data_IF_024078925436
#
_entry.id   IF_024078925436
#
_cell.length_a   1.000
_cell.length_b   1.000
_cell.length_c   1.000
_cell.angle_alpha   90.00
_cell.angle_beta   90.00
_cell.angle_gamma   90.00
#
_symmetry.space_group_name_H-M   'P 1'
#
loop_
_entity.id
_entity.type
_entity.pdbx_description
1 polymer ?
#
# COMPACT_ATOMS: atom_id res chain seq x y z
N UNK A 1 -6.01 -3.73 18.48
CA UNK A 1 -6.23 -3.54 17.77
C UNK A 1 -5.21 -5.19 17.35
N UNK A 2 -5.75 -6.40 16.82
CA UNK A 2 -4.71 -7.04 16.37
C UNK A 2 -3.74 -6.29 15.00
N UNK A 3 -3.08 -6.56 14.95
CA UNK A 3 -2.38 -6.05 13.74
C UNK A 3 -2.13 -7.41 12.62
N UNK A 4 -2.89 -6.97 11.13
CA UNK A 4 -3.15 -7.93 10.95
C UNK A 4 -2.04 -8.37 9.80
N UNK A 5 -0.71 -7.96 9.75
CA UNK A 5 0.69 -8.45 10.23
C UNK A 5 1.32 -9.60 11.25
N UNK A 6 0.32 -9.64 12.19
CA UNK A 6 0.37 -10.60 13.21
C UNK A 6 0.19 -11.63 13.03
N UNK A 7 -1.35 -11.54 12.29
CA UNK A 7 -1.70 -13.27 11.98
C UNK A 7 -0.94 -14.32 10.93
N UNK A 8 -0.17 -13.55 10.13
CA UNK A 8 0.62 -14.65 9.00
C UNK A 8 2.40 -14.62 9.16
N UNK A 9 2.55 -14.32 10.25
CA UNK A 9 4.05 -14.43 10.21
C UNK A 9 4.58 -15.79 11.64
N UNK A 10 5.75 -16.65 11.57
CA UNK A 10 6.08 -16.76 12.66
C UNK A 10 5.93 -16.43 14.06
N UNK A 11 5.42 -16.76 15.01
CA UNK A 11 4.83 -16.09 16.30
C UNK A 11 6.49 -15.28 16.65
N UNK A 12 7.89 -15.39 16.36
CA UNK A 12 9.41 -14.83 16.65
C UNK A 12 9.18 -13.66 15.97
N UNK A 13 9.01 -13.12 14.85
CA UNK A 13 8.68 -12.18 13.86
C UNK A 13 8.44 -10.63 14.81
N UNK A 14 7.06 -10.93 15.71
CA UNK A 14 6.57 -9.44 16.01
C UNK A 14 7.73 -8.53 16.31
N UNK A 15 7.47 -7.33 16.84
CA UNK A 15 8.12 -6.82 17.34
C UNK A 15 8.30 -7.40 18.77
N UNK A 16 7.03 -7.60 19.50
CA UNK A 16 6.68 -8.21 21.12
C UNK A 16 7.70 -9.01 21.25
N UNK A 17 7.72 -10.12 19.81
CA UNK A 17 8.46 -11.31 20.24
C UNK A 17 10.27 -11.26 20.05
N UNK A 18 10.62 -10.11 19.03
CA UNK A 18 11.64 -9.98 18.46
C UNK A 18 12.51 -8.90 19.47
N UNK A 19 11.92 -8.13 20.24
CA UNK A 19 12.65 -6.82 20.16
C UNK A 19 13.87 -7.19 21.25
N UNK A 20 14.25 -8.21 22.16
CA UNK A 20 15.17 -8.41 23.19
C UNK A 20 16.27 -8.63 21.69
N UNK A 21 15.78 -9.48 20.95
CA UNK A 21 17.09 -9.72 20.10
C UNK A 21 17.83 -8.51 19.16
N UNK A 22 16.11 -7.83 18.63
CA UNK A 22 16.54 -6.84 17.84
C UNK A 22 17.67 -5.54 18.57
N UNK A 23 17.12 -5.51 19.95
CA UNK A 23 18.06 -4.56 21.22
C UNK A 23 19.67 -5.23 21.20
N UNK A 24 19.69 -6.54 21.28
CA UNK A 24 21.00 -6.86 21.50
C UNK A 24 21.59 -6.79 20.01
N UNK A 25 21.17 -7.35 19.05
CA UNK A 25 21.88 -7.33 17.42
C UNK A 25 22.16 -5.28 17.20
N UNK A 26 21.41 -4.77 17.53
CA UNK A 26 21.60 -3.25 16.84
C UNK A 26 22.74 -2.82 18.36
N UNK A 27 22.76 -3.31 18.94
CA UNK A 27 24.09 -3.01 19.98
C UNK A 27 25.12 -4.11 19.90
N UNK A 28 25.12 -4.90 18.86
CA UNK A 28 26.73 -5.54 18.59
C UNK A 28 27.14 -6.67 19.16
N UNK A 29 25.67 -6.85 20.72
CA UNK A 29 25.92 -8.11 21.23
C UNK A 29 25.97 -9.35 20.65
N UNK A 30 24.86 -9.54 19.58
CA UNK A 30 25.12 -10.71 18.71
C UNK A 30 24.83 -10.46 17.34
N UNK A 31 25.24 -11.65 16.56
CA UNK A 31 25.31 -11.05 15.10
C UNK A 31 24.15 -10.88 14.80
N UNK A 32 23.99 -9.96 13.66
CA UNK A 32 22.50 -10.31 12.87
C UNK A 32 22.50 -11.61 11.86
N UNK A 33 21.35 -12.33 12.03
CA UNK A 33 21.02 -13.16 10.82
C UNK A 33 21.44 -12.79 8.99
N UNK A 34 21.05 -11.69 8.85
CA UNK A 34 21.56 -11.12 7.48
C UNK A 34 21.79 -9.47 7.76
N UNK A 35 22.89 -9.62 7.28
CA UNK A 35 23.94 -8.22 6.79
C UNK A 35 23.80 -7.85 5.01
N UNK A 36 23.12 -7.02 4.93
CA UNK A 36 23.24 -5.95 3.57
C UNK A 36 24.28 -5.09 3.67
N UNK A 37 25.28 -5.04 2.77
CA UNK A 37 26.11 -4.16 2.90
C UNK A 37 26.70 -2.79 1.52
N UNK A 38 27.68 -1.75 2.17
CA UNK A 38 27.36 -0.47 1.10
C UNK A 38 26.52 -0.21 0.31
N UNK A 39 25.57 -0.17 0.53
CA UNK A 39 24.15 0.03 -0.03
C UNK A 39 24.25 1.62 -0.20
N UNK A 40 23.62 2.75 -0.76
CA UNK A 40 22.76 3.48 -0.91
C UNK A 40 21.13 3.38 -0.18
N UNK A 41 20.30 4.00 0.70
CA UNK A 41 19.36 3.83 1.35
C UNK A 41 18.71 5.21 1.10
N UNK A 42 17.40 5.07 0.95
CA UNK A 42 16.23 6.24 0.65
C UNK A 42 15.84 6.15 1.80
N UNK A 43 16.05 7.34 2.67
CA UNK A 43 15.59 7.44 4.15
C UNK A 43 14.14 8.50 3.59
N UNK A 44 13.11 7.65 3.33
CA UNK A 44 11.77 8.10 3.52
C UNK A 44 11.33 8.86 4.77
N UNK A 45 11.34 9.10 6.17
CA UNK A 45 11.20 9.85 6.85
C UNK A 45 12.06 11.46 6.68
N UNK A 46 13.57 11.20 6.24
CA UNK A 46 14.52 12.51 5.86
C UNK A 46 13.79 12.99 4.48
N UNK A 47 13.62 12.54 3.67
CA UNK A 47 13.40 12.77 1.85
C UNK A 47 15.43 12.76 1.78
N UNK A 48 16.21 11.81 2.51
CA UNK A 48 17.71 12.12 1.51
C UNK A 48 17.97 10.47 1.06
N UNK A 49 18.68 10.60 0.48
CA UNK A 49 19.49 9.47 0.08
C UNK A 49 20.43 9.14 0.75
N UNK A 50 21.08 8.05 1.66
CA UNK A 50 22.08 8.04 2.28
C UNK A 50 23.02 6.96 2.10
N UNK A 51 24.65 7.52 1.21
CA UNK A 51 25.37 6.07 0.75
C UNK A 51 26.11 5.32 1.61
N UNK A 52 26.91 4.33 1.71
CA UNK A 52 27.61 3.71 2.32
C UNK A 52 27.40 3.03 3.72
N UNK A 53 25.70 2.74 3.83
CA UNK A 53 25.11 2.29 4.38
C UNK A 53 24.54 0.75 4.82
N UNK A 54 25.02 0.21 5.86
CA UNK A 54 24.68 -1.31 6.16
C UNK A 54 23.41 -1.49 6.32
N UNK A 55 22.72 -2.66 6.63
CA UNK A 55 20.94 -3.02 7.37
C UNK A 55 21.97 -4.46 7.78
N UNK A 56 21.39 -4.10 9.14
CA UNK A 56 21.28 -5.53 10.07
C UNK A 56 19.86 -6.02 10.30
N UNK A 57 19.61 -7.43 9.77
CA UNK A 57 18.51 -7.88 9.97
C UNK A 57 18.49 -9.39 10.77
N UNK A 58 17.65 -9.38 11.84
CA UNK A 58 17.37 -10.53 12.24
C UNK A 58 15.56 -10.63 12.48
N UNK A 59 14.73 -12.00 12.82
CA UNK A 59 13.65 -12.18 13.03
C UNK A 59 12.74 -11.54 12.27
N UNK A 60 13.32 -10.98 10.95
CA UNK A 60 12.30 -10.43 9.73
C UNK A 60 12.19 -9.21 9.42
N UNK A 61 13.10 -8.57 10.57
CA UNK A 61 13.29 -7.09 11.07
C UNK A 61 14.63 -6.40 10.84
N UNK A 62 14.32 -5.00 10.74
CA UNK A 62 15.38 -4.36 10.33
C UNK A 62 16.17 -3.86 12.16
N UNK A 63 17.45 -5.10 12.30
CA UNK A 63 17.52 -4.19 13.89
C UNK A 63 18.10 -2.84 13.55
N UNK A 64 18.91 -2.40 12.96
CA UNK A 64 20.21 -1.08 12.36
C UNK A 64 20.15 -1.00 11.19
N UNK A 65 20.30 0.11 10.91
CA UNK A 65 20.80 1.03 9.80
C UNK A 65 22.17 1.39 10.21
N UNK A 66 23.15 1.15 9.62
CA UNK A 66 24.62 1.48 9.91
C UNK A 66 25.64 2.28 9.06
N UNK A 67 26.15 3.62 9.93
CA UNK A 67 27.10 4.01 9.13
C UNK A 67 28.80 4.04 9.22
N UNK A 68 29.06 2.74 10.36
CA UNK A 68 30.41 2.44 10.60
C UNK A 68 30.52 1.18 11.01
N UNK A 69 31.07 0.17 10.19
CA UNK A 69 31.13 -1.16 10.94
C UNK A 69 29.81 -1.91 10.54
N UNK A 70 29.57 -3.52 10.52
CA UNK A 70 28.80 -4.29 10.87
C UNK A 70 28.59 -5.17 12.49
N UNK A 71 30.27 -4.94 13.00
CA UNK A 71 30.27 -5.65 14.27
C UNK A 71 30.61 -6.91 13.68
N UNK A 72 31.22 -8.20 14.31
CA UNK A 72 30.97 -9.85 14.44
C UNK A 72 29.63 -9.90 13.52
N UNK A 73 30.44 -10.95 12.46
CA UNK A 73 29.45 -11.68 11.14
C UNK A 73 29.47 -12.87 11.62
N UNK A 74 28.57 -13.54 12.21
CA UNK A 74 28.51 -15.13 12.42
C UNK A 74 29.07 -15.58 11.08
N UNK A 75 29.58 -17.15 11.07
CA UNK A 75 29.95 -18.10 9.81
C UNK A 75 28.45 -18.21 9.17
N UNK A 76 27.04 -18.45 9.82
CA UNK A 76 25.67 -18.65 9.30
C UNK A 76 25.01 -17.70 8.99
N UNK A 77 25.56 -16.12 9.34
CA UNK A 77 25.00 -15.22 9.28
C UNK A 77 24.90 -15.31 6.79
N UNK A 78 23.84 -14.86 6.69
CA UNK A 78 24.03 -14.17 5.24
C UNK A 78 24.35 -12.64 5.31
N UNK A 79 25.20 -12.80 3.80
CA UNK A 79 25.69 -11.51 3.68
C UNK A 79 25.65 -11.32 2.48
N UNK A 80 24.88 -9.81 2.06
CA UNK A 80 24.78 -9.64 0.27
C UNK A 80 25.34 -8.07 0.81
N UNK A 81 26.34 -8.23 -0.47
CA UNK A 81 26.87 -7.22 -0.68
C UNK A 81 26.22 -6.29 -1.92
N UNK A 82 25.90 -4.94 -1.36
CA UNK A 82 24.75 -4.10 -2.52
C UNK A 82 25.58 -2.77 -2.75
N UNK A 83 26.67 -2.80 -2.90
CA UNK A 83 27.35 -1.87 -3.52
C UNK A 83 27.35 -1.45 -4.91
N UNK A 84 26.67 0.07 -5.12
CA UNK A 84 26.00 0.33 -6.39
C UNK A 84 24.61 0.05 -6.51
N UNK A 85 23.91 -0.57 -5.18
CA UNK A 85 22.40 -0.62 -5.66
C UNK A 85 21.92 0.31 -4.58
N UNK A 86 20.80 0.97 -4.98
CA UNK A 86 19.78 1.72 -4.07
C UNK A 86 19.09 0.75 -3.23
N UNK A 87 18.63 1.16 -1.85
CA UNK A 87 17.80 0.26 -1.07
C UNK A 87 16.65 1.17 -1.52
N UNK A 88 15.22 0.42 -1.68
CA UNK A 88 13.95 1.25 -1.12
C UNK A 88 13.16 0.20 0.16
N UNK A 89 12.20 0.60 0.86
CA UNK A 89 11.15 0.61 1.30
C UNK A 89 10.12 -0.49 0.10
N UNK A 90 9.86 -1.62 0.96
CA UNK A 90 8.84 -2.85 -0.06
C UNK A 90 7.65 -1.53 -0.42
N UNK A 91 7.41 -1.51 -1.77
CA UNK A 91 6.12 -0.79 -2.31
C UNK A 91 4.89 -1.22 -1.99
N UNK A 92 3.44 -0.33 -1.84
CA UNK A 92 2.71 -0.67 -1.23
C UNK A 92 1.98 -0.05 -2.00
N UNK A 93 0.64 -1.00 -2.58
CA UNK A 93 -0.47 -0.25 -3.31
C UNK A 93 -1.89 -0.46 -2.63
N UNK A 94 -1.46 1.04 -2.57
CA UNK A 94 -3.30 1.55 -1.50
C UNK A 94 -4.55 1.48 -2.21
N UNK A 95 -5.14 0.81 -3.64
CA UNK A 95 -5.73 0.52 -3.67
C UNK A 95 -5.74 0.05 -5.31
N UNK A 96 -6.37 -1.36 -5.05
CA UNK A 96 -6.17 -2.12 -6.69
C UNK A 96 -7.50 -3.50 -6.42
N UNK A 97 -7.30 -3.58 -7.82
CA UNK A 97 -8.45 -5.38 -7.75
C UNK A 97 -7.58 -6.40 -8.67
N UNK A 98 -7.53 -7.31 -7.85
CA UNK A 98 -6.63 -8.28 -8.58
C UNK A 98 -7.61 -9.23 -9.54
N UNK A 99 -8.86 -9.07 -9.53
CA UNK A 99 -9.37 -9.47 -10.42
C UNK A 99 -9.17 -9.06 -11.75
N UNK A 100 -8.85 -7.76 -11.95
CA UNK A 100 -8.77 -6.93 -13.02
C UNK A 100 -7.68 -7.62 -13.65
N UNK A 101 -6.61 -7.82 -12.96
CA UNK A 101 -6.00 -8.79 -13.54
C UNK A 101 -5.66 -9.90 -14.54
N UNK A 102 -7.36 -10.80 -14.20
CA UNK A 102 -7.86 -11.74 -14.75
C UNK A 102 -6.78 -13.25 -14.18
N UNK A 103 -6.18 -13.01 -13.07
CA UNK A 103 -5.42 -14.21 -12.42
C UNK A 103 -6.00 -14.78 -11.57
N UNK A 104 -5.52 -15.54 -10.17
CA UNK A 104 -5.63 -15.67 -9.20
C UNK A 104 -4.77 -14.59 -8.11
N UNK A 105 -4.70 -14.54 -6.72
CA UNK A 105 -3.89 -14.04 -6.10
C UNK A 105 -2.61 -14.68 -6.41
N UNK A 106 -2.33 -15.88 -6.09
CA UNK A 106 -0.89 -16.30 -6.64
C UNK A 106 -0.49 -15.54 -8.56
N UNK A 107 -1.37 -15.96 -8.77
CA UNK A 107 -1.04 -15.17 -10.29
C UNK A 107 -0.39 -13.54 -9.90
N UNK A 108 -1.61 -12.63 -9.75
CA UNK A 108 -1.28 -11.55 -9.01
C UNK A 108 0.49 -11.30 -8.13
N UNK A 109 0.44 -12.32 -7.40
CA UNK A 109 1.43 -11.94 -6.08
C UNK A 109 2.64 -12.49 -7.43
N UNK A 110 2.83 -13.26 -8.76
CA UNK A 110 3.78 -13.73 -9.19
C UNK A 110 4.30 -12.56 -10.49
N UNK A 111 3.19 -11.67 -10.65
CA UNK A 111 3.53 -10.58 -11.54
C UNK A 111 4.18 -9.42 -11.39
N UNK A 112 3.77 -9.32 -9.93
CA UNK A 112 3.67 -7.88 -8.98
C UNK A 112 5.24 -7.99 -7.94
N UNK A 113 5.25 -9.01 -7.26
CA UNK A 113 6.22 -9.09 -6.08
C UNK A 113 7.82 -8.77 -6.85
N UNK A 114 8.07 -9.18 -8.15
CA UNK A 114 9.18 -8.80 -8.88
C UNK A 114 9.62 -7.89 -9.07
N UNK A 115 8.41 -6.90 -9.06
CA UNK A 115 8.29 -5.23 -9.55
C UNK A 115 8.56 -4.45 -8.35
N UNK A 116 8.39 -5.17 -7.10
CA UNK A 116 8.83 -4.65 -5.75
C UNK A 116 8.40 -3.64 -5.44
N UNK A 117 6.70 -4.73 -5.41
CA UNK A 117 5.39 -4.26 -4.66
C UNK A 117 5.41 -5.48 -3.11
N UNK A 118 5.61 -5.05 -2.04
CA UNK A 118 5.82 -5.91 -1.23
C UNK A 118 4.22 -6.18 -0.30
N UNK A 119 3.33 -5.17 -0.59
CA UNK A 119 2.17 -5.08 0.09
C UNK A 119 0.89 -4.25 -0.68
N UNK A 120 -0.15 -5.18 -0.91
CA UNK A 120 -1.61 -4.47 -1.87
C UNK A 120 -2.80 -4.21 -0.99
N UNK A 121 -3.40 -3.55 -0.52
CA UNK A 121 -5.08 -3.12 -0.07
C UNK A 121 -5.82 -2.93 -1.48
N UNK A 122 -6.07 -4.53 -1.26
CA UNK A 122 -7.46 -4.80 -2.22
C UNK A 122 -8.39 -4.57 -1.78
N UNK A 123 -9.07 -3.76 -2.86
CA UNK A 123 -11.14 -4.06 -2.81
C UNK A 123 -11.32 -5.07 -3.66
N UNK A 124 -11.78 -5.84 -3.24
CA UNK A 124 -12.63 -7.53 -3.83
C UNK A 124 -13.91 -7.08 -4.80
N UNK A 125 -14.29 -6.24 -4.95
CA UNK A 125 -15.86 -5.63 -5.09
C UNK A 125 -16.18 -6.90 -6.75
N UNK A 126 -15.15 -7.22 -7.26
CA UNK A 126 -15.47 -7.79 -8.52
C UNK A 126 -16.02 -9.24 -7.94
N UNK A 127 -15.53 -10.09 -7.17
CA UNK A 127 -15.71 -11.13 -6.95
C UNK A 127 -16.72 -10.83 -5.67
N UNK A 128 -16.77 -9.75 -4.96
CA UNK A 128 -17.99 -9.75 -4.07
C UNK A 128 -19.20 -9.58 -4.71
N UNK A 129 -19.25 -8.61 -6.11
CA UNK A 129 -20.58 -9.05 -6.97
C UNK A 129 -20.60 -10.52 -7.56
N UNK A 130 -19.82 -11.04 -7.53
CA UNK A 130 -20.73 -12.80 -7.96
C UNK A 130 -20.72 -13.32 -6.93
N UNK A 131 -19.80 -13.43 -5.55
CA UNK A 131 -20.15 -14.26 -4.84
C UNK A 131 -20.21 -14.28 -3.47
N UNK A 132 -20.60 -12.38 -3.22
CA UNK A 132 -20.48 -11.85 -1.78
C UNK A 132 -19.59 -12.73 -0.77
N UNK A 133 -19.97 -12.12 0.49
CA UNK A 133 -18.74 -12.63 1.44
C UNK A 133 -17.78 -14.09 1.28
N UNK A 134 -18.33 -15.00 0.35
CA UNK A 134 -18.10 -16.21 0.81
C UNK A 134 -16.79 -15.79 -0.40
N UNK A 135 -17.25 -15.53 -1.45
CA UNK A 135 -15.44 -14.99 -2.87
C UNK A 135 -14.90 -14.34 -2.19
N UNK A 136 -14.98 -13.58 -1.21
CA UNK A 136 -14.08 -12.39 -0.94
C UNK A 136 -13.52 -13.33 0.24
N UNK A 137 -14.06 -14.35 1.14
CA UNK A 137 -12.79 -14.88 1.94
C UNK A 137 -12.13 -16.08 0.91
N UNK A 138 -12.57 -16.76 0.00
CA UNK A 138 -12.04 -17.74 -0.31
C UNK A 138 -10.57 -17.10 -1.14
N UNK A 139 -10.48 -15.59 -1.74
CA UNK A 139 -9.51 -14.87 -2.55
C UNK A 139 -8.46 -14.73 -1.20
N UNK A 140 -9.09 -14.33 0.31
CA UNK A 140 -8.18 -13.68 1.19
C UNK A 140 -7.65 -15.14 2.11
N UNK A 141 -8.29 -16.59 1.74
CA UNK A 141 -7.56 -17.82 1.92
C UNK A 141 -6.58 -18.09 1.41
N UNK A 142 -6.59 -17.76 0.31
CA UNK A 142 -5.47 -17.92 -0.82
C UNK A 142 -4.18 -16.86 -0.71
N UNK A 143 -4.90 -15.49 -0.41
CA UNK A 143 -3.65 -14.50 -0.63
C UNK A 143 -2.78 -14.87 1.26
N UNK A 144 -3.63 -15.62 2.19
CA UNK A 144 -2.74 -15.47 3.55
C UNK A 144 -1.26 -16.39 3.39
N UNK A 145 -1.10 -17.11 2.41
CA UNK A 145 -0.21 -17.87 1.68
C UNK A 145 0.61 -17.68 0.62
N UNK A 146 0.32 -16.67 1.01
CA UNK A 146 1.86 -15.65 -0.14
C UNK A 146 2.37 -14.84 0.26
N UNK A 147 4.04 -14.24 -0.47
CA UNK A 147 4.83 -13.61 0.20
C UNK A 147 3.92 -12.06 0.29
N UNK A 148 2.81 -12.05 -1.43
CA UNK A 148 2.76 -10.20 -1.11
C UNK A 148 1.80 -10.38 0.17
N UNK A 149 2.12 -9.02 1.01
CA UNK A 149 1.27 -8.79 1.97
C UNK A 149 0.02 -8.03 1.55
N UNK A 150 -1.49 -9.14 1.66
CA UNK A 150 -2.75 -8.40 0.86
C UNK A 150 -3.46 -8.24 2.08
N UNK A 151 -3.75 -6.48 2.71
CA UNK A 151 -4.65 -6.30 3.10
C UNK A 151 -6.58 -5.85 2.68
N UNK A 152 -7.36 -6.44 3.06
CA UNK A 152 -8.67 -6.35 2.34
C UNK A 152 -9.11 -5.17 2.68
N UNK A 153 -9.95 -4.08 1.45
CA UNK A 153 -10.79 -2.90 2.00
C UNK A 153 -12.19 -3.31 1.62
N UNK A 154 -13.01 -4.31 2.59
CA UNK A 154 -14.36 -5.00 2.77
C UNK A 154 -15.17 -3.73 1.31
N UNK A 155 -15.87 -4.51 -0.05
CA UNK A 155 -16.70 -3.65 -0.68
C UNK A 155 -17.79 -3.40 0.02
N UNK A 156 -17.90 -2.03 -0.58
CA UNK A 156 -19.02 -1.10 0.00
C UNK A 156 -20.61 -1.13 -0.61
N UNK A 157 -20.18 -1.33 -1.63
CA UNK A 157 -21.44 -1.00 -3.12
C UNK A 157 -21.53 -2.29 -3.67
N UNK A 158 -22.40 -3.33 -3.22
CA UNK A 158 -22.51 -4.66 -3.96
C UNK A 158 -23.76 -4.67 -3.62
N UNK A 159 -24.53 -4.92 -4.50
CA UNK A 159 -24.55 -4.35 -6.12
C UNK A 159 -24.22 -2.82 -6.01
N UNK A 160 -23.63 -2.13 -6.77
CA UNK A 160 -23.68 -0.76 -7.22
C UNK A 160 -24.56 0.36 -6.98
N UNK A 161 -26.01 -0.39 -7.83
CA UNK A 161 -27.30 0.36 -8.23
C UNK A 161 -28.21 -0.64 -7.41
N UNK A 162 -28.48 -0.72 -6.33
CA UNK A 162 -29.78 -1.91 -5.66
C UNK A 162 -30.94 -1.37 -6.49
N UNK A 163 -31.86 -2.33 -7.43
CA UNK A 163 -32.96 -2.17 -7.93
C UNK A 163 -32.80 -1.61 -9.32
N UNK A 164 -31.56 -1.48 -9.81
CA UNK A 164 -31.41 -1.33 -11.29
C UNK A 164 -30.67 -2.16 -11.74
N UNK A 165 -29.89 -3.24 -11.37
CA UNK A 165 -28.91 -4.05 -11.47
C UNK A 165 -29.29 -5.51 -11.02
N UNK A 166 -28.87 -6.91 -11.92
CA UNK A 166 -28.75 -7.78 -10.61
C UNK A 166 -27.52 -8.87 -10.99
N UNK A 167 -27.33 -8.24 -9.50
CA UNK A 167 -25.50 -8.87 -8.99
C UNK A 167 -25.60 -10.48 -8.59
N UNK A 168 -24.72 -11.20 -8.57
CA UNK A 168 -24.41 -12.68 -8.12
C UNK A 168 -24.79 -12.73 -6.49
N UNK A 169 -24.46 -11.46 -5.56
CA UNK A 169 -25.05 -11.19 -4.29
C UNK A 169 -25.30 -9.94 -4.14
N UNK A 170 -25.34 -10.03 -2.90
CA UNK A 170 -25.53 -8.52 -2.04
C UNK A 170 -24.87 -8.23 -0.42
N UNK A 171 -24.18 -7.23 -0.53
CA UNK A 171 -23.38 -7.14 1.07
C UNK A 171 -24.14 -5.52 1.52
N UNK A 172 -24.93 -6.33 2.60
CA UNK A 172 -26.04 -5.24 3.48
C UNK A 172 -24.59 -4.16 4.50
N UNK A 173 -25.07 -3.39 5.09
CA UNK A 173 -24.35 -2.75 6.83
C UNK A 173 -24.08 -3.92 7.61
N UNK A 174 -24.79 -5.45 7.86
CA UNK A 174 -24.92 -6.37 8.88
C UNK A 174 -23.37 -7.02 8.46
N UNK A 175 -23.48 -7.23 6.91
CA UNK A 175 -22.46 -7.77 6.40
C UNK A 175 -21.27 -6.86 6.71
N UNK A 176 -21.24 -5.99 6.48
CA UNK A 176 -19.85 -5.10 6.69
C UNK A 176 -19.15 -5.03 7.74
N UNK A 177 -20.47 -4.80 8.93
CA UNK A 177 -20.30 -5.03 10.47
C UNK A 177 -19.35 -6.49 11.24
N UNK A 178 -19.78 -7.73 9.97
CA UNK A 178 -19.43 -8.71 10.27
C UNK A 178 -17.52 -8.61 9.69
N UNK A 179 -17.50 -8.34 8.31
CA UNK A 179 -16.75 -8.33 7.55
C UNK A 179 -14.89 -7.51 8.32
N UNK A 180 -15.63 -6.34 8.67
CA UNK A 180 -14.90 -5.52 9.89
C UNK A 180 -13.85 -5.90 10.97
N UNK A 181 -14.74 -7.00 11.50
CA UNK A 181 -14.22 -7.84 12.17
C UNK A 181 -13.22 -8.88 11.78
N UNK A 182 -12.54 -9.54 10.86
CA UNK A 182 -11.61 -9.95 10.07
C UNK A 182 -10.34 -9.94 10.23
N UNK A 183 -9.57 -10.54 10.61
CA UNK A 183 -7.78 -9.69 11.10
C UNK A 183 -7.48 -9.64 9.34
N UNK A 184 -7.95 -10.01 8.58
CA UNK A 184 -7.46 -9.12 6.93
C UNK A 184 -7.81 -8.45 6.74
N UNK A 185 -9.15 -7.66 7.04
CA UNK A 185 -9.71 -6.89 6.76
C UNK A 185 -9.43 -5.11 7.80
N UNK A 186 -9.35 -4.72 6.92
CA UNK A 186 -8.29 -2.91 7.77
C UNK A 186 -9.20 -1.49 7.15
N UNK A 187 -10.14 -1.48 6.37
CA UNK A 187 -11.11 -0.80 5.94
C UNK A 187 -12.31 -1.00 5.16
N UNK A 188 -13.34 0.38 5.01
CA UNK A 188 -14.21 -0.14 4.19
C UNK A 188 -13.55 0.19 2.59
N UNK A 189 -13.90 -0.55 1.58
CA UNK A 189 -13.74 -0.71 -0.11
C UNK A 189 -14.32 0.83 -0.35
N UNK A 190 -13.79 1.30 -2.11
CA UNK A 190 -14.22 2.50 -2.09
C UNK A 190 -15.96 2.54 -2.43
N UNK A 191 -16.51 3.87 -1.35
CA UNK A 191 -17.84 3.83 -1.62
C UNK A 191 -17.89 4.61 -2.54
N UNK A 192 -18.35 4.12 -3.63
CA UNK A 192 -18.72 4.49 -5.43
C UNK A 192 -19.66 5.36 -5.43
N UNK A 193 -21.11 4.71 -3.98
CA UNK A 193 -22.31 5.15 -4.26
C UNK A 193 -21.93 6.93 -3.43
N UNK A 194 -20.85 7.13 -4.34
CA UNK A 194 -20.94 9.28 -3.45
C UNK A 194 -22.55 9.87 -3.99
N UNK A 195 -23.03 9.20 -4.61
CA UNK A 195 -24.20 10.27 -4.61
C UNK A 195 -25.44 10.10 -3.16
N UNK A 196 -25.38 8.75 -3.04
CA UNK A 196 -25.93 8.22 -1.44
C UNK A 196 -25.46 8.85 -0.42
N UNK A 197 -24.00 8.83 -0.56
CA UNK A 197 -23.67 9.72 0.69
C UNK A 197 -24.10 10.92 0.99
N UNK A 198 -23.81 11.63 -0.19
CA UNK A 198 -24.08 13.49 -0.43
C UNK A 198 -25.59 13.70 0.22
N UNK A 199 -26.43 12.35 -0.45
CA UNK A 199 -28.06 13.24 -0.48
C UNK A 199 -28.39 12.42 0.63
N UNK A 200 -27.60 11.59 1.50
CA UNK A 200 -28.10 11.14 3.02
C UNK A 200 -28.74 9.86 2.71
N UNK A 201 -28.61 8.89 2.18
CA UNK A 201 -28.79 7.91 1.98
C UNK A 201 -29.24 6.45 2.89
N UNK A 202 -29.95 6.45 3.70
CA UNK A 202 -29.83 5.90 5.35
C UNK A 202 -29.02 4.64 5.14
N UNK A 203 -28.91 4.00 4.18
CA UNK A 203 -28.54 2.36 4.12
C UNK A 203 -26.89 2.84 3.98
N UNK A 204 -26.29 3.80 2.89
CA UNK A 204 -24.81 3.80 2.15
C UNK A 204 -24.44 4.97 3.83
N UNK A 205 -25.16 5.72 4.63
CA UNK A 205 -24.91 6.02 6.00
C UNK A 205 -24.41 5.21 7.21
N UNK A 206 -25.53 3.86 7.07
CA UNK A 206 -25.49 2.81 8.14
C UNK A 206 -23.91 1.94 8.39
N UNK A 207 -23.18 2.30 6.50
CA UNK A 207 -22.35 1.02 6.40
C UNK A 207 -21.26 2.26 6.98
N UNK A 208 -21.37 3.51 6.54
CA UNK A 208 -20.19 4.39 7.34
C UNK A 208 -20.20 4.35 8.38
N UNK A 209 -21.02 4.43 9.50
CA UNK A 209 -21.40 4.17 10.65
C UNK A 209 -20.87 3.01 11.42
N UNK A 210 -20.77 2.08 10.75
CA UNK A 210 -20.47 0.94 11.12
C UNK A 210 -18.63 0.45 11.12
N UNK A 211 -18.09 1.30 9.96
CA UNK A 211 -16.84 1.11 9.68
C UNK A 211 -16.16 1.97 10.80
N UNK A 212 -16.71 3.10 11.11
CA UNK A 212 -15.94 4.18 11.95
C UNK A 212 -16.21 3.28 13.51
N UNK A 213 -17.41 3.14 13.84
CA UNK A 213 -17.21 2.02 15.10
C UNK A 213 -16.47 1.02 15.31
N UNK A 214 -16.08 0.70 13.91
CA UNK A 214 -15.04 -0.30 14.29
C UNK A 214 -13.67 0.62 14.33
N UNK A 215 -13.36 1.55 14.39
CA UNK A 215 -12.28 2.33 14.21
C UNK A 215 -11.85 2.46 12.76
N UNK A 216 -12.31 1.83 11.88
CA UNK A 216 -11.71 1.60 10.34
C UNK A 216 -12.19 3.10 9.65
N UNK A 217 -11.64 3.05 8.32
CA UNK A 217 -11.48 3.85 7.71
C UNK A 217 -12.38 3.82 6.86
N UNK A 218 -12.68 4.43 5.53
CA UNK A 218 -13.56 4.37 4.50
C UNK A 218 -12.45 5.35 3.27
N UNK A 219 -12.19 4.51 2.34
CA UNK A 219 -12.05 4.54 0.82
C UNK A 219 -12.72 5.04 0.08
N UNK A 220 -12.48 6.22 -0.74
CA UNK A 220 -13.51 6.76 -1.36
C UNK A 220 -12.91 6.83 -2.91
N UNK A 221 -14.53 6.92 -3.94
CA UNK A 221 -14.59 6.80 -5.37
C UNK A 221 -15.36 8.24 -5.69
N UNK A 222 -14.78 9.07 -5.33
CA UNK A 222 -15.89 11.01 -5.78
C UNK A 222 -15.76 10.56 -7.48
N UNK A 223 -16.46 10.12 -8.07
CA UNK A 223 -15.99 10.07 -9.51
C UNK A 223 -16.53 11.15 -10.47
N UNK A 224 -17.00 12.49 -9.67
CA UNK A 224 -18.13 13.78 -10.24
C UNK A 224 -16.27 14.63 -9.98
N UNK A 225 -16.76 15.53 -11.15
CA UNK A 225 -15.64 16.92 -11.23
C UNK A 225 -15.84 17.78 -10.15
N UNK A 226 -16.81 17.90 -9.69
CA UNK A 226 -17.27 19.09 -8.79
C UNK A 226 -16.16 19.39 -7.23
N UNK A 227 -15.92 20.40 -7.31
CA UNK A 227 -14.66 21.13 -6.27
C UNK A 227 -15.09 21.77 -5.24
N UNK A 228 -16.68 21.72 -5.24
CA UNK A 228 -17.32 22.59 -3.99
C UNK A 228 -18.10 21.80 -2.61
N UNK A 229 -19.06 22.07 -2.94
CA UNK A 229 -19.80 21.86 -1.48
C UNK A 229 -20.38 19.88 -2.05
N UNK A 230 -20.32 19.46 -2.70
CA UNK A 230 -20.72 18.15 -3.38
C UNK A 230 -19.69 17.62 -2.61
N UNK A 231 -18.37 17.89 -3.03
CA UNK A 231 -17.22 17.40 -2.71
C UNK A 231 -16.84 17.35 -1.13
N UNK A 232 -17.13 18.68 -0.57
CA UNK A 232 -17.64 19.12 0.80
C UNK A 232 -18.03 18.06 1.64
N UNK A 233 -19.03 17.63 1.12
CA UNK A 233 -20.04 16.62 1.75
C UNK A 233 -19.79 15.82 1.75
N UNK A 234 -18.80 15.01 1.01
CA UNK A 234 -18.65 13.51 0.30
C UNK A 234 -17.18 13.66 1.88
N UNK A 235 -16.20 14.21 1.55
CA UNK A 235 -15.05 14.52 2.42
C UNK A 235 -15.48 14.52 4.08
N UNK A 236 -16.60 15.71 4.39
CA UNK A 236 -17.52 15.75 5.95
C UNK A 236 -17.52 14.55 6.09
N UNK A 237 -18.34 13.30 5.85
CA UNK A 237 -19.18 12.29 5.91
C UNK A 237 -17.98 11.31 6.42
N UNK A 238 -16.26 11.60 6.16
CA UNK A 238 -15.45 11.11 7.18
C UNK A 238 -15.04 10.53 5.73
N UNK A 239 -14.70 10.07 4.86
CA UNK A 239 -14.36 9.29 3.81
C UNK A 239 -12.85 9.83 2.87
N UNK A 240 -11.87 9.22 3.57
CA UNK A 240 -10.33 10.16 3.61
C UNK A 240 -9.39 9.49 2.58
N UNK A 241 -9.92 9.48 1.62
CA UNK A 241 -8.95 9.23 0.25
C UNK A 241 -9.56 9.02 -0.92
N UNK A 242 -9.22 9.29 -1.93
CA UNK A 242 -9.78 9.07 -3.61
C UNK A 242 -8.89 9.03 -4.80
N UNK A 243 -9.44 7.73 -5.01
CA UNK A 243 -8.22 7.54 -6.52
C UNK A 243 -8.68 8.22 -7.68
N UNK A 244 -10.30 8.58 -7.70
CA UNK A 244 -11.09 9.42 -9.37
C UNK A 244 -10.73 10.95 -9.04
N UNK A 245 -9.48 10.96 -9.77
CA UNK A 245 -9.44 12.50 -10.38
C UNK A 245 -8.61 12.55 -11.87
N UNK A 246 -9.04 13.24 -12.15
CA UNK A 246 -8.67 13.01 -14.05
C UNK A 246 -8.19 14.46 -14.25
N UNK A 247 -8.08 15.69 -13.60
CA UNK A 247 -7.43 16.84 -13.50
C UNK A 247 -6.78 17.05 -12.83
N UNK A 248 -5.97 18.01 -12.24
CA UNK A 248 -5.06 18.76 -11.53
C UNK A 248 -5.74 19.52 -10.86
N UNK A 249 -6.91 20.24 -11.04
CA UNK A 249 -8.07 20.82 -10.11
C UNK A 249 -8.73 20.16 -9.25
N UNK A 250 -8.92 18.83 -9.61
CA UNK A 250 -9.81 17.78 -8.71
C UNK A 250 -8.59 17.21 -7.40
N UNK A 251 -7.08 17.07 -7.99
CA UNK A 251 -6.23 16.30 -7.36
C UNK A 251 -6.30 17.14 -6.07
N UNK A 252 -5.70 18.81 -6.45
CA UNK A 252 -5.62 19.82 -5.92
C UNK A 252 -6.75 20.17 -4.34
N UNK A 253 -8.27 19.68 -5.30
CA UNK A 253 -9.37 20.30 -4.43
C UNK A 253 -9.24 19.13 -3.31
N UNK A 254 -9.14 17.80 -3.81
CA UNK A 254 -9.07 16.60 -2.79
C UNK A 254 -7.86 16.76 -2.03
N UNK A 255 -7.03 16.98 -2.24
CA UNK A 255 -5.71 17.82 -1.23
C UNK A 255 -5.91 18.66 -0.21
N UNK A 256 -6.47 19.63 -0.63
CA UNK A 256 -6.59 20.97 0.12
C UNK A 256 -7.60 20.41 0.97
N UNK A 257 -8.44 19.74 0.90
CA UNK A 257 -9.80 18.96 2.25
C UNK A 257 -9.31 18.39 2.87
N UNK A 258 -7.55 17.50 2.71
CA UNK A 258 -7.27 16.86 4.02
C UNK A 258 -7.24 15.52 3.20
N UNK A 259 -7.83 15.04 2.21
CA UNK A 259 -7.92 13.67 1.83
C UNK A 259 -6.83 13.06 1.43
N UNK A 260 -6.41 12.19 1.50
CA UNK A 260 -5.57 11.35 0.63
C UNK A 260 -5.49 10.63 -0.63
N UNK A 261 -5.07 11.81 -1.18
CA UNK A 261 -5.28 12.01 -2.81
C UNK A 261 -4.33 10.69 -3.74
N UNK A 262 -4.83 9.49 -3.87
CA UNK A 262 -4.66 8.71 -4.91
C UNK A 262 -4.21 8.92 -6.39
N UNK A 263 -3.32 9.23 -6.66
CA UNK A 263 -2.93 9.54 -8.02
C UNK A 263 -2.84 8.41 -9.04
N UNK A 264 -4.14 7.77 -9.69
CA UNK A 264 -3.85 6.35 -10.30
C UNK A 264 -3.27 6.00 -12.27
N UNK A 265 -2.67 5.19 -12.19
CA UNK A 265 -2.20 5.04 -13.44
C UNK A 265 -2.48 3.44 -13.77
N UNK A 266 -3.63 2.91 -13.99
CA UNK A 266 -3.49 1.86 -14.18
C UNK A 266 -3.18 0.89 -15.46
N UNK A 267 -4.21 0.27 -16.24
CA UNK A 267 -4.03 -0.37 -17.64
C UNK A 267 -5.02 0.85 -18.27
N UNK A 268 -5.88 1.14 -17.96
CA UNK A 268 -7.25 1.92 -18.83
C UNK A 268 -7.01 3.44 -18.34
N UNK A 269 -7.07 3.39 -17.21
CA UNK A 269 -7.25 5.02 -16.89
C UNK A 269 -5.43 5.54 -16.26
N UNK A 270 -5.00 6.55 -17.01
CA UNK A 270 -3.79 6.85 -17.20
C UNK A 270 -3.69 8.68 -16.82
N UNK A 271 -3.86 8.72 -15.75
CA UNK A 271 -4.47 9.61 -14.92
C UNK A 271 -3.33 10.48 -14.03
N UNK A 272 -2.25 9.82 -14.09
CA UNK A 272 -1.00 10.48 -13.26
C UNK A 272 -0.57 12.15 -14.18
N UNK A 273 -0.18 12.04 -15.51
CA UNK A 273 0.27 13.19 -16.43
C UNK A 273 -0.76 14.66 -16.29
N UNK A 274 -1.79 14.16 -15.81
CA UNK A 274 -2.84 15.35 -15.56
C UNK A 274 -2.78 16.23 -14.10
N UNK A 275 -2.96 14.68 -13.31
CA UNK A 275 -2.99 15.02 -12.31
C UNK A 275 -1.62 15.58 -11.21
N UNK A 276 -0.82 14.41 -11.76
CA UNK A 276 0.65 15.18 -10.78
C UNK A 276 1.14 16.65 -10.66
N UNK A 277 0.89 17.19 -11.71
CA UNK A 277 0.70 18.45 -12.03
C UNK A 277 -0.27 19.37 -10.67
N UNK A 278 -0.82 19.08 -10.25
CA UNK A 278 -1.29 19.53 -8.70
C UNK A 278 -0.13 19.45 -7.93
N UNK A 279 0.95 18.86 -8.01
CA UNK A 279 1.94 19.11 -6.94
C UNK A 279 3.34 19.41 -7.71
N UNK A 280 3.34 19.27 -8.81
CA UNK A 280 4.49 19.54 -10.07
C UNK A 280 4.53 20.90 -10.37
N UNK A 281 2.92 21.69 -10.45
CA UNK A 281 3.37 23.38 -10.68
C UNK A 281 2.46 23.72 -9.11
N UNK A 282 2.76 23.44 -8.06
CA UNK A 282 2.36 24.00 -6.50
C UNK A 282 3.49 23.54 -5.82
N UNK A 283 3.29 24.41 -4.60
CA UNK A 283 4.00 24.14 -3.51
C UNK A 283 3.27 23.52 -2.16
N UNK A 284 2.49 22.64 -2.43
CA UNK A 284 1.36 21.75 -1.49
C UNK A 284 1.80 20.69 -1.16
N UNK A 285 2.30 20.35 0.17
CA UNK A 285 2.88 19.18 0.99
C UNK A 285 2.28 17.97 0.53
N UNK A 286 3.61 16.93 0.16
CA UNK A 286 2.99 15.58 -0.22
C UNK A 286 3.12 14.28 0.56
N UNK A 287 2.88 14.93 2.14
CA UNK A 287 2.52 13.85 2.78
C UNK A 287 1.06 13.00 2.55
N UNK A 288 0.24 13.36 2.21
CA UNK A 288 -1.20 12.85 1.60
C UNK A 288 -1.14 12.59 0.24
N UNK A 289 -0.35 12.43 -0.36
CA UNK A 289 0.23 12.25 -1.75
C UNK A 289 0.30 10.55 -1.95
N UNK A 290 -0.93 9.95 -2.57
CA UNK A 290 -0.59 8.09 -2.53
C UNK A 290 -0.34 8.54 -4.38
N UNK A 291 0.51 6.64 -4.36
CA UNK A 291 0.20 6.57 -6.22
C UNK A 291 -0.14 5.19 -6.22
N UNK A 292 -1.30 4.74 -7.06
CA UNK A 292 -2.04 3.37 -7.00
C UNK A 292 -1.77 3.10 -8.27
N UNK A 293 -2.34 1.64 -8.73
CA UNK A 293 -2.54 0.98 -9.99
C UNK A 293 -3.88 0.66 -10.31
N UNK A 294 -4.38 0.80 -9.18
CA UNK A 294 -6.49 0.49 -9.55
C UNK A 294 -6.41 -0.81 -10.47
N UNK A 295 -7.39 -0.52 -11.95
CA UNK A 295 -7.18 -1.50 -12.52
C UNK A 295 -5.98 -1.60 -13.40
N UNK A 296 -5.68 -3.28 -12.91
CA UNK A 296 -4.27 -3.19 -14.23
C UNK A 296 -4.54 -4.79 -14.81
N UNK A 297 -4.11 -4.64 -16.24
CA UNK A 297 -4.66 -5.79 -17.30
C UNK A 297 -3.16 -7.12 -16.74
N UNK A 298 -3.39 -8.66 -17.23
CA UNK A 298 -1.70 -9.13 -17.30
C UNK A 298 -1.04 -8.97 -18.28
N UNK A 299 -1.35 -8.12 -19.69
CA UNK A 299 -0.38 -7.95 -20.62
C UNK A 299 0.15 -6.38 -19.74
N UNK A 300 -0.42 -5.75 -18.79
CA UNK A 300 0.16 -4.13 -18.79
C UNK A 300 1.34 -4.48 -17.55
N UNK A 301 1.04 -5.47 -16.64
CA UNK A 301 1.86 -5.77 -15.37
C UNK A 301 2.83 -6.70 -16.13
N UNK A 302 3.18 -7.44 -16.71
CA UNK A 302 4.11 -8.55 -17.60
C UNK A 302 4.98 -7.36 -18.65
N UNK A 303 4.32 -6.85 -19.22
CA UNK A 303 5.52 -6.02 -20.17
C UNK A 303 5.65 -4.77 -19.85
N UNK A 304 4.97 -4.44 -18.46
CA UNK A 304 5.18 -2.72 -17.86
C UNK A 304 5.36 -2.37 -16.54
N UNK A 305 5.34 -3.72 -16.13
CA UNK A 305 5.28 -3.65 -13.98
C UNK A 305 3.92 -3.13 -13.48
N UNK A 306 3.95 -3.24 -12.48
CA UNK A 306 2.97 -2.90 -11.22
C UNK A 306 3.41 -1.15 -10.68
N UNK A 307 3.55 -1.00 -9.29
CA UNK A 307 3.63 0.32 -9.16
C UNK A 307 5.13 1.11 -9.72
N UNK A 308 6.24 0.08 -9.85
CA UNK A 308 7.24 0.39 -9.96
C UNK A 308 7.16 1.29 -12.08
N UNK A 309 6.06 0.87 -12.53
CA UNK A 309 6.08 1.75 -13.76
C UNK A 309 5.18 3.35 -13.23
N UNK A 310 4.46 3.03 -12.48
CA UNK A 310 3.51 4.39 -11.53
C UNK A 310 4.30 5.01 -11.31
N UNK A 311 5.28 4.63 -10.32
CA UNK A 311 6.59 5.36 -10.02
C UNK A 311 7.09 5.70 -11.38
N UNK A 312 7.86 5.26 -12.40
CA UNK A 312 8.40 5.40 -13.68
C UNK A 312 7.89 6.58 -14.49
N UNK A 313 6.69 6.69 -13.99
CA UNK A 313 5.27 7.58 -15.01
C UNK A 313 5.43 8.72 -14.08
N UNK A 314 5.45 8.58 -12.86
CA UNK A 314 4.94 10.26 -11.84
C UNK A 314 6.84 10.78 -11.87
N UNK A 315 7.83 9.86 -12.09
CA UNK A 315 9.14 10.40 -12.29
C UNK A 315 9.43 11.35 -13.83
N UNK A 316 8.71 11.22 -14.69
CA UNK A 316 8.92 11.17 -15.62
C UNK A 316 7.86 11.98 -15.81
N UNK A 317 7.24 12.46 -15.20
CA UNK A 317 6.30 13.64 -15.09
C UNK A 317 6.45 14.99 -14.08
N UNK A 318 7.81 14.47 -13.79
CA UNK A 318 9.20 15.97 -12.90
C UNK A 318 8.28 15.99 -11.28
N UNK A 319 8.10 14.52 -10.99
CA UNK A 319 7.50 14.34 -9.46
C UNK A 319 9.02 13.95 -9.11
N UNK A 320 9.93 14.69 -7.84
CA UNK A 320 11.08 14.04 -7.42
C UNK A 320 11.08 12.50 -6.95
N UNK A 321 11.77 11.54 -7.23
CA UNK A 321 12.26 10.24 -6.98
C UNK A 321 11.78 9.52 -5.89
N UNK A 322 12.25 10.41 -4.53
CA UNK A 322 12.24 10.03 -3.59
C UNK A 322 10.61 10.44 -2.78
N UNK A 323 10.66 11.25 -2.93
CA UNK A 323 8.90 11.68 -3.15
C UNK A 323 7.85 10.84 -3.78
N UNK A 324 8.18 10.11 -4.73
CA UNK A 324 7.88 9.14 -6.07
C UNK A 324 7.48 8.11 -4.32
N UNK A 325 8.82 7.63 -4.16
CA UNK A 325 9.06 6.55 -3.33
C UNK A 325 8.01 6.44 -1.93
N UNK A 326 8.45 7.97 -1.95
CA UNK A 326 7.34 8.10 0.17
C UNK A 326 6.03 7.84 -0.58
N UNK A 327 5.54 8.21 -1.64
CA UNK A 327 4.05 8.11 -1.76
C UNK A 327 3.71 6.68 -1.98
N UNK A 328 4.55 5.61 -2.10
CA UNK A 328 3.65 4.45 -2.54
C UNK A 328 4.62 3.55 -0.88
N UNK A 329 4.98 4.05 -0.09
CA UNK A 329 6.10 3.59 1.00
C UNK A 329 5.23 4.11 2.27
N UNK A 330 6.00 5.22 2.55
CA UNK A 330 5.32 5.66 4.11
C UNK A 330 4.40 6.13 4.11
N UNK A 331 4.48 7.08 3.07
CA UNK A 331 2.42 8.00 3.10
C UNK A 331 1.74 7.07 2.97
N UNK A 332 1.66 5.68 1.77
CA UNK A 332 1.17 4.32 2.24
C UNK A 332 0.13 3.93 3.37
N UNK A 333 1.73 3.55 3.95
CA UNK A 333 1.66 2.77 5.24
C UNK A 333 1.06 3.64 6.63
N UNK A 334 1.37 4.81 6.32
CA UNK A 334 0.68 5.72 7.32
C UNK A 334 -0.94 5.85 6.85
N UNK A 335 -1.84 5.65 6.05
CA UNK A 335 -2.69 6.21 5.31
C UNK A 335 -3.16 4.58 6.27
N UNK A 336 -3.18 3.47 6.17
CA UNK A 336 -3.30 2.23 6.79
C UNK A 336 -3.13 2.05 7.73
N UNK A 337 -2.60 2.95 8.54
CA UNK A 337 -2.08 2.65 10.43
C UNK A 337 -1.31 1.30 10.05
N UNK A 338 -0.83 0.87 9.38
CA UNK A 338 0.30 -0.19 9.05
C UNK A 338 2.28 0.43 9.02
N UNK A 339 1.69 1.49 9.38
CA UNK A 339 3.43 2.69 9.35
C UNK A 339 4.07 2.06 10.73
N UNK A 340 3.73 1.63 11.68
CA UNK A 340 4.18 0.91 12.87
C UNK A 340 5.42 -0.23 12.26
N UNK A 341 5.19 -1.32 11.27
CA UNK A 341 5.60 -1.95 10.83
C UNK A 341 6.56 -1.90 9.12
N UNK A 342 5.88 -1.36 8.20
CA UNK A 342 5.76 -0.97 7.05
C UNK A 342 6.35 0.26 6.66
N UNK A 343 6.55 0.10 5.49
CA UNK A 343 6.85 1.69 4.20
C UNK A 343 8.04 2.31 4.72
N UNK A 344 8.98 1.92 5.81
CA UNK A 344 10.53 2.22 5.75
C UNK A 344 11.45 1.70 6.18
N UNK A 345 12.85 1.56 5.62
CA UNK A 345 14.30 0.95 6.39
C UNK A 345 14.53 2.04 7.24
N UNK A 346 14.10 1.60 8.54
CA UNK A 346 14.31 2.03 10.16
C UNK A 346 14.40 0.71 11.05
N UNK A 347 14.95 0.91 12.23
CA UNK A 347 15.08 -0.16 13.22
C UNK A 347 13.75 -0.05 13.44
N UNK A 348 13.27 -1.46 13.79
CA UNK A 348 12.21 -2.21 14.58
C UNK A 348 11.70 -3.16 13.25
N UNK A 349 11.49 -1.99 11.82
CA UNK A 349 10.72 -2.15 10.75
C UNK A 349 10.81 -3.44 10.11
N UNK A 350 9.81 -4.41 9.71
CA UNK A 350 9.75 -5.32 8.88
C UNK A 350 11.01 -5.32 7.71
N UNK A 351 11.44 -6.28 7.62
CA UNK A 351 12.56 -6.21 5.98
C UNK A 351 12.42 -6.36 4.88
N UNK A 352 11.57 -5.29 4.58
CA UNK A 352 10.65 -5.83 2.90
C UNK A 352 11.26 -4.23 2.41
N UNK A 353 12.26 -4.52 1.51
CA UNK A 353 13.22 -3.93 0.29
C UNK A 353 13.29 -4.50 -1.23
N UNK A 354 13.33 -3.12 -1.74
CA UNK A 354 13.54 -3.02 -2.88
C UNK A 354 14.86 -2.81 -3.06
N UNK A 355 15.76 -3.67 -4.21
CA UNK A 355 16.89 -3.37 -4.11
C UNK A 355 16.85 -2.89 -5.90
N UNK A 356 17.33 -1.39 -6.01
CA UNK A 356 17.14 -0.72 -7.21
C UNK A 356 18.77 -0.41 -7.38
N UNK A 357 18.35 -0.99 -8.97
CA UNK A 357 20.33 -0.58 -10.15
C UNK A 357 19.96 1.14 -10.25
N UNK A 358 18.66 1.39 -10.19
CA UNK A 358 19.12 2.90 -10.79
C UNK A 358 16.72 3.43 -9.85
N UNK A 359 17.45 5.03 -9.34
CA UNK A 359 16.51 5.73 -8.98
C UNK A 359 15.23 5.67 -9.70
N UNK A 360 16.35 7.02 -11.12
CA UNK A 360 15.45 7.52 -11.99
C UNK A 360 14.40 6.92 -12.87
N UNK A 361 14.62 4.90 -12.88
CA UNK A 361 14.18 4.21 -13.39
C UNK A 361 13.40 3.26 -12.88
N UNK A 362 13.84 3.40 -11.99
CA UNK A 362 13.14 2.29 -10.78
C UNK A 362 13.33 0.99 -11.35
N UNK A 363 14.68 0.29 -11.39
CA UNK A 363 14.97 -0.69 -11.91
C UNK A 363 15.16 -1.47 -11.32
N UNK A 364 14.42 -2.43 -10.75
CA UNK A 364 14.20 -3.34 -9.85
C UNK A 364 14.70 -4.48 -10.22
N UNK A 365 16.34 -4.73 -9.52
CA UNK A 365 16.81 -5.97 -9.78
C UNK A 365 16.61 -7.53 -8.77
N UNK A 366 16.06 -6.77 -7.14
CA UNK A 366 15.43 -7.75 -6.42
C UNK A 366 14.88 -7.14 -5.58
N UNK A 367 13.87 -8.35 -4.53
CA UNK A 367 13.06 -7.57 -3.84
C UNK A 367 13.07 -8.46 -2.45
N UNK A 368 13.40 -7.75 -1.24
CA UNK A 368 13.22 -8.71 -0.37
C UNK A 368 11.90 -8.88 0.82
N UNK A 369 11.04 -9.76 1.59
CA UNK A 369 9.86 -10.20 1.94
C UNK A 369 10.22 -10.76 3.00
N UNK A 370 10.01 -10.30 4.50
CA UNK A 370 10.40 -10.85 5.40
C UNK A 370 11.87 -10.97 5.61
N UNK A 371 12.60 -10.23 5.58
CA UNK A 371 14.26 -10.72 5.27
C UNK A 371 14.59 -11.88 4.29
N UNK A 372 13.59 -12.23 3.48
CA UNK A 372 13.82 -13.25 2.80
C UNK A 372 14.02 -12.87 0.79
N UNK A 373 14.64 -13.06 0.65
CA UNK A 373 14.81 -12.88 -0.98
C UNK A 373 14.07 -13.89 -2.01
#
# INVERSE_FOLDING_TARGET
MVNPLDSNTNDTSTTQSSSQTLAAVARREQPAETVIKNASIINVHTGELRHDRSLLISNGRIAAVTETGVGEVAEQSTIIDAKGEILAPGFLDTHVHYESSMVTATGFCRGVVPTGTTGAFMDPHEIGNVLGLKGIRQLLDEAANLPLKTFCTIPSCVPAAPGFEDAGAEIDTADIERALGWDDVIALGEMMNYPGVINGDDEVHAKLAATYAANQRATGHFASRETDANLDAYVASGISSCHESVRKQEALAKLRRGMWTMLRQGSAWKDIPETIRSITETDVDTRHLLLVSDDTHPDTITEKGHLDRVLRVAIANGLDPITAVQAVTINAAEYYDVDEDLGALSPGKIADIVFLDELSSIDVSRVMIDGSI
#
